data_IF_571134004587
#
_entry.id   IF_571134004587
#
_cell.length_a   1.000
_cell.length_b   1.000
_cell.length_c   1.000
_cell.angle_alpha   90.00
_cell.angle_beta   90.00
_cell.angle_gamma   90.00
#
_symmetry.space_group_name_H-M   'P 1'
#
loop_
_entity.id
_entity.type
_entity.pdbx_description
1 polymer ?
#
# COMPACT_ATOMS: atom_id res chain seq x y z
N UNK A 1 21.87 22.83 -5.53
CA UNK A 1 22.48 22.52 -4.61
C UNK A 1 23.97 21.50 -4.97
N UNK A 2 24.89 22.35 -4.30
CA UNK A 2 25.97 21.81 -4.96
C UNK A 2 26.88 20.84 -4.40
N UNK A 3 28.02 20.00 -4.09
CA UNK A 3 28.37 18.92 -4.04
C UNK A 3 30.12 19.52 -4.11
N UNK A 4 30.66 19.72 -2.97
CA UNK A 4 32.03 20.18 -2.95
C UNK A 4 32.88 19.02 -3.22
N UNK A 5 34.33 18.78 -3.98
CA UNK A 5 35.12 17.97 -3.79
C UNK A 5 35.94 18.47 -3.01
N UNK A 6 35.56 17.21 -1.61
CA UNK A 6 36.45 17.69 -0.33
C UNK A 6 38.25 17.58 -0.47
N UNK A 7 38.74 17.41 -1.74
CA UNK A 7 40.38 17.73 -1.87
C UNK A 7 40.75 19.02 -2.78
N UNK A 8 40.06 19.63 -3.48
CA UNK A 8 40.25 20.88 -3.94
C UNK A 8 39.13 21.74 -3.88
N UNK A 9 38.44 21.77 -3.19
CA UNK A 9 36.80 22.44 -2.75
C UNK A 9 36.10 22.99 -4.09
N UNK A 10 36.75 22.37 -5.13
CA UNK A 10 35.83 22.74 -6.27
C UNK A 10 34.11 22.50 -6.00
N UNK A 11 32.92 23.26 -6.47
CA UNK A 11 31.86 22.87 -6.68
C UNK A 11 31.21 22.28 -8.09
N UNK A 12 30.29 21.61 -7.97
CA UNK A 12 29.91 20.87 -9.13
C UNK A 12 28.57 20.42 -8.59
N UNK A 13 27.51 20.63 -9.83
CA UNK A 13 25.81 20.78 -9.83
C UNK A 13 25.74 19.06 -9.62
N UNK A 14 24.78 18.69 -8.71
CA UNK A 14 24.35 17.57 -8.22
C UNK A 14 23.92 16.61 -9.62
N UNK A 15 23.22 17.83 -10.69
CA UNK A 15 22.93 16.93 -11.81
C UNK A 15 23.67 16.36 -12.39
N UNK A 16 25.52 16.38 -12.46
CA UNK A 16 26.41 15.81 -12.58
C UNK A 16 26.60 13.80 -12.31
N UNK A 17 26.16 13.88 -11.32
CA UNK A 17 25.84 12.83 -10.12
C UNK A 17 24.90 11.85 -10.50
N UNK A 18 23.48 12.42 -11.80
CA UNK A 18 22.46 11.33 -12.00
C UNK A 18 21.93 9.88 -12.18
N UNK A 19 23.46 9.58 -12.71
CA UNK A 19 23.73 8.53 -13.43
C UNK A 19 24.78 7.43 -12.22
N UNK A 20 26.10 7.26 -12.35
CA UNK A 20 26.54 6.59 -12.38
C UNK A 20 27.21 7.25 -10.07
N UNK A 21 26.60 8.59 -9.47
CA UNK A 21 26.61 8.73 -8.41
C UNK A 21 28.45 9.11 -8.03
N UNK A 22 28.94 9.19 -8.94
CA UNK A 22 30.35 9.62 -9.10
C UNK A 22 30.49 10.40 -10.26
N UNK A 23 31.96 11.63 -10.34
CA UNK A 23 32.40 12.25 -10.89
C UNK A 23 34.16 11.90 -10.77
N UNK A 24 34.92 11.77 -12.08
CA UNK A 24 36.30 12.87 -11.63
C UNK A 24 36.43 13.94 -11.64
N UNK A 25 36.31 14.65 -10.14
CA UNK A 25 37.23 15.38 -9.81
C UNK A 25 38.38 16.17 -11.13
N UNK A 26 38.68 17.56 -11.16
CA UNK A 26 39.45 18.45 -12.04
C UNK A 26 40.87 18.19 -11.15
N UNK A 27 40.79 17.82 -10.39
CA UNK A 27 42.01 17.56 -9.59
C UNK A 27 42.29 15.73 -9.31
N UNK A 28 41.76 15.43 -10.11
CA UNK A 28 42.28 14.40 -10.42
C UNK A 28 41.21 12.60 -9.33
N UNK A 29 40.60 13.11 -8.46
CA UNK A 29 39.68 12.66 -7.30
C UNK A 29 38.62 12.13 -7.68
N UNK A 30 38.10 10.54 -7.39
CA UNK A 30 37.04 10.47 -7.40
C UNK A 30 35.73 11.80 -6.47
N UNK A 31 34.78 11.90 -6.67
CA UNK A 31 33.87 12.63 -5.67
C UNK A 31 32.18 11.62 -6.13
N UNK A 32 32.01 11.68 -4.73
CA UNK A 32 30.66 10.70 -4.69
C UNK A 32 29.73 11.48 -3.87
N UNK A 33 28.64 11.52 -4.56
CA UNK A 33 26.76 11.74 -3.94
C UNK A 33 26.43 10.52 -3.43
N UNK A 34 26.03 10.36 -2.18
CA UNK A 34 25.05 9.66 -1.72
C UNK A 34 23.65 10.13 -1.48
N UNK A 35 22.63 9.97 -2.63
CA UNK A 35 21.35 10.73 -2.41
C UNK A 35 20.63 9.68 -1.38
N UNK A 36 20.22 10.32 -0.32
CA UNK A 36 19.51 9.59 0.80
C UNK A 36 18.23 8.81 0.26
N UNK A 37 18.64 7.61 -0.45
CA UNK A 37 17.49 6.56 -0.49
C UNK A 37 16.51 6.18 0.90
N UNK A 38 15.61 7.12 0.33
CA UNK A 38 14.27 6.74 1.62
C UNK A 38 14.22 5.40 2.03
N UNK A 39 14.58 5.15 3.13
CA UNK A 39 15.27 3.81 3.69
C UNK A 39 13.62 2.46 3.11
N UNK A 40 14.36 1.55 2.66
CA UNK A 40 13.32 0.10 2.08
C UNK A 40 12.80 -0.07 3.18
N UNK A 41 12.88 -0.10 3.89
CA UNK A 41 11.91 0.22 5.41
C UNK A 41 10.93 0.12 5.21
N UNK A 42 10.22 1.68 4.67
CA UNK A 42 8.90 2.50 4.60
C UNK A 42 8.63 2.03 3.22
N UNK A 43 9.23 1.68 2.53
CA UNK A 43 8.69 0.78 1.22
C UNK A 43 8.04 -0.59 1.39
N UNK A 44 8.84 -1.37 2.22
CA UNK A 44 8.43 -2.62 2.80
C UNK A 44 7.49 -2.52 3.50
N UNK A 45 7.28 -1.33 4.22
CA UNK A 45 6.05 -1.18 5.30
C UNK A 45 4.67 -1.07 4.40
N UNK A 46 4.93 -0.18 3.69
CA UNK A 46 3.80 0.11 2.44
C UNK A 46 3.26 -0.66 1.81
N UNK A 47 3.73 -1.79 1.08
CA UNK A 47 3.68 -2.87 0.65
C UNK A 47 3.12 -3.95 1.46
N UNK A 48 3.29 -3.97 2.81
CA UNK A 48 2.65 -5.02 4.11
C UNK A 48 1.56 -4.58 4.12
N UNK A 49 1.14 -2.78 4.20
CA UNK A 49 -0.15 -2.15 4.28
C UNK A 49 -1.31 -2.52 2.89
N UNK A 50 -0.21 -2.21 1.98
CA UNK A 50 -1.07 -2.79 0.57
C UNK A 50 -1.49 -4.27 0.99
N UNK A 51 -0.85 -5.16 0.99
CA UNK A 51 -1.14 -6.64 0.82
C UNK A 51 -2.28 -6.67 1.95
N UNK A 52 -2.53 -5.87 2.81
CA UNK A 52 -3.63 -6.56 4.16
C UNK A 52 -4.58 -6.28 3.27
N UNK A 53 -4.45 -4.48 3.03
CA UNK A 53 -5.95 -4.04 2.00
C UNK A 53 -6.21 -4.52 0.98
N UNK A 54 -5.53 -5.12 0.08
CA UNK A 54 -6.38 -6.57 -0.75
C UNK A 54 -6.31 -7.60 -0.21
N UNK A 55 -6.42 -8.35 0.77
CA UNK A 55 -6.47 -9.16 1.45
C UNK A 55 -8.77 -9.14 1.78
N UNK A 56 -8.16 -7.81 1.98
CA UNK A 56 -9.94 -7.22 2.51
C UNK A 56 -10.86 -7.27 1.82
N UNK A 57 -9.88 -6.43 0.57
CA UNK A 57 -11.30 -6.08 -1.16
C UNK A 57 -11.57 -7.47 -1.58
N UNK A 58 -10.89 -8.39 -1.65
CA UNK A 58 -10.87 -10.16 -2.17
C UNK A 58 -12.00 -10.85 -1.52
N UNK A 59 -12.05 -10.74 0.33
CA UNK A 59 -13.16 -10.79 1.10
C UNK A 59 -14.67 -10.78 1.07
N UNK A 60 -14.88 -8.78 0.49
CA UNK A 60 -15.41 -8.00 0.52
C UNK A 60 -16.23 -9.01 -1.03
N UNK A 61 -15.41 -9.01 -2.01
CA UNK A 61 -16.11 -8.96 -3.53
C UNK A 61 -15.94 -10.60 -3.50
N UNK A 62 -15.90 -11.42 -3.13
CA UNK A 62 -16.47 -13.05 -2.77
C UNK A 62 -17.40 -12.91 -2.35
N UNK A 63 -17.99 -11.81 -0.95
CA UNK A 63 -18.95 -11.94 -0.57
C UNK A 63 -20.04 -11.24 -1.60
N UNK A 64 -19.76 -10.34 -2.24
CA UNK A 64 -20.48 -9.52 -3.45
C UNK A 64 -21.29 -10.81 -4.68
N UNK A 65 -20.43 -11.70 -4.94
CA UNK A 65 -20.28 -12.27 -5.88
C UNK A 65 -21.16 -13.92 -5.23
N UNK A 66 -21.02 -14.26 -3.73
CA UNK A 66 -22.02 -14.74 -3.15
C UNK A 66 -23.48 -14.34 -3.08
N UNK A 67 -23.42 -13.09 -3.14
CA UNK A 67 -24.94 -12.34 -3.27
C UNK A 67 -25.96 -12.28 -4.47
N UNK A 68 -24.54 -12.13 -5.30
CA UNK A 68 -25.03 -12.23 -7.05
C UNK A 68 -25.70 -13.41 -7.13
N UNK A 69 -24.42 -14.12 -7.24
CA UNK A 69 -24.28 -15.00 -8.39
C UNK A 69 -24.38 -16.56 -7.83
N UNK A 70 -24.75 -16.70 -6.38
CA UNK A 70 -25.38 -18.02 -6.14
C UNK A 70 -26.70 -18.30 -5.47
N UNK A 71 -27.24 -19.35 -5.65
CA UNK A 71 -28.43 -19.31 -4.56
C UNK A 71 -28.41 -19.94 -3.01
N UNK A 72 -26.96 -19.27 -2.77
CA UNK A 72 -26.04 -19.64 -1.01
C UNK A 72 -27.33 -19.15 0.01
N UNK A 73 -27.30 -19.69 0.78
CA UNK A 73 -28.55 -19.57 1.81
C UNK A 73 -27.71 -18.25 2.72
N UNK A 74 -28.94 -17.39 2.75
CA UNK A 74 -29.00 -16.11 3.85
C UNK A 74 -27.48 -16.56 4.85
N UNK A 75 -27.66 -17.15 5.58
CA UNK A 75 -27.05 -18.09 7.01
C UNK A 75 -25.24 -18.08 6.32
N UNK A 76 -24.75 -18.26 5.10
CA UNK A 76 -23.55 -18.59 4.35
C UNK A 76 -23.09 -16.81 4.23
N UNK A 77 -24.23 -16.65 3.75
CA UNK A 77 -23.67 -14.56 3.26
C UNK A 77 -23.52 -13.95 4.89
N UNK A 78 -24.01 -13.98 6.01
CA UNK A 78 -23.83 -13.90 7.10
C UNK A 78 -22.76 -14.40 8.14
N UNK A 79 -22.27 -15.34 7.80
CA UNK A 79 -21.36 -16.55 8.27
C UNK A 79 -20.11 -15.52 7.56
N UNK A 80 -20.15 -15.12 6.44
CA UNK A 80 -18.94 -14.76 5.35
C UNK A 80 -18.35 -13.25 5.73
N UNK A 81 -19.63 -13.07 6.05
CA UNK A 81 -19.93 -11.51 6.51
C UNK A 81 -19.19 -11.20 7.69
N UNK A 82 -19.37 -12.23 8.80
CA UNK A 82 -18.57 -12.29 10.42
C UNK A 82 -17.11 -12.83 9.95
N UNK A 83 -17.02 -13.60 8.94
CA UNK A 83 -15.22 -14.07 8.61
C UNK A 83 -14.77 -12.61 8.74
N UNK A 84 -15.23 -11.59 7.18
CA UNK A 84 -14.68 -10.73 6.83
C UNK A 84 -14.35 -9.28 8.52
N UNK A 85 -15.39 -9.72 9.41
CA UNK A 85 -15.26 -8.26 10.36
C UNK A 85 -13.94 -8.98 11.25
N UNK A 86 -13.95 -10.22 11.75
CA UNK A 86 -12.78 -11.08 12.88
C UNK A 86 -11.82 -10.92 11.74
N UNK A 87 -11.37 -10.72 10.44
CA UNK A 87 -10.26 -10.28 9.73
C UNK A 87 -10.19 -8.94 9.93
N UNK A 88 -10.75 -8.44 9.78
CA UNK A 88 -10.55 -6.71 10.05
C UNK A 88 -9.90 -6.40 11.03
N UNK A 89 -10.44 -6.83 12.25
CA UNK A 89 -10.11 -6.84 13.74
C UNK A 89 -8.83 -6.94 14.00
N UNK A 90 -8.74 -8.18 13.30
CA UNK A 90 -7.14 -8.45 13.47
C UNK A 90 -6.30 -7.74 12.73
N UNK A 91 -6.66 -7.17 11.69
CA UNK A 91 -5.57 -6.38 10.89
C UNK A 91 -5.47 -4.78 10.99
N UNK A 92 -6.92 -4.35 11.54
CA UNK A 92 -7.04 -3.02 12.10
C UNK A 92 -7.61 -2.60 12.82
N UNK A 93 -8.00 -2.94 14.05
CA UNK A 93 -8.87 -2.82 15.12
C UNK A 93 -9.05 -0.81 14.91
N UNK A 94 -8.34 -0.28 14.88
CA UNK A 94 -8.72 1.27 14.21
C UNK A 94 -10.10 1.75 13.35
N UNK A 95 -9.85 0.64 12.80
CA UNK A 95 -10.90 1.06 11.52
C UNK A 95 -11.87 -0.20 11.27
N UNK A 96 -12.53 -0.86 12.05
CA UNK A 96 -13.47 -1.79 11.99
C UNK A 96 -15.16 -0.82 11.93
N UNK A 97 -15.19 0.38 12.49
CA UNK A 97 -16.07 1.40 12.25
C UNK A 97 -16.19 2.05 10.84
N UNK A 98 -15.43 2.36 10.59
CA UNK A 98 -15.44 2.78 9.22
C UNK A 98 -15.81 1.38 8.24
N UNK A 99 -15.13 0.36 8.65
CA UNK A 99 -15.40 -0.71 7.61
C UNK A 99 -16.87 -1.35 7.33
N UNK A 100 -17.60 -1.38 8.91
CA UNK A 100 -19.05 -1.41 8.65
C UNK A 100 -19.99 -0.26 8.38
N UNK A 101 -19.38 0.90 8.05
CA UNK A 101 -20.29 2.22 7.49
C UNK A 101 -19.97 2.27 6.24
N UNK A 102 -18.88 1.51 5.19
CA UNK A 102 -18.67 1.29 3.90
C UNK A 102 -19.70 -0.15 3.54
N UNK A 103 -19.31 -1.14 3.88
CA UNK A 103 -19.35 -2.16 3.48
C UNK A 103 -20.70 -2.81 3.93
N UNK A 104 -21.54 -2.47 5.08
CA UNK A 104 -23.08 -2.97 5.35
C UNK A 104 -23.64 -2.20 4.79
N UNK A 105 -24.16 -1.29 4.09
CA UNK A 105 -24.56 -0.32 3.30
C UNK A 105 -24.43 -1.05 1.69
N UNK A 106 -23.23 -1.30 0.96
CA UNK A 106 -23.02 -2.08 0.16
C UNK A 106 -23.51 -3.43 -0.18
N UNK A 107 -23.31 -4.16 1.04
CA UNK A 107 -24.05 -5.39 0.80
C UNK A 107 -25.36 -5.52 1.12
N UNK A 108 -25.93 -4.56 1.51
CA UNK A 108 -27.38 -4.17 2.25
C UNK A 108 -28.19 -4.01 0.64
N UNK A 109 -27.67 -3.10 -0.01
CA UNK A 109 -27.84 -2.76 -1.76
C UNK A 109 -28.01 -3.66 -2.11
N UNK A 110 -26.81 -4.52 -2.41
CA UNK A 110 -26.87 -5.61 -3.58
C UNK A 110 -27.70 -7.06 -2.81
N UNK A 111 -27.89 -6.95 -1.77
CA UNK A 111 -29.07 -7.91 -0.97
C UNK A 111 -30.37 -7.74 -1.44
N UNK A 112 -31.15 -6.55 -1.31
CA UNK A 112 -32.04 -5.82 -2.06
C UNK A 112 -32.28 -6.02 -3.11
N UNK A 113 -30.93 -5.67 -4.49
CA UNK A 113 -31.26 -5.70 -5.66
C UNK A 113 -31.25 -7.08 -6.04
N UNK A 114 -30.59 -7.85 -5.39
CA UNK A 114 -30.76 -9.68 -6.37
C UNK A 114 -31.67 -10.59 -5.58
N UNK A 115 -31.86 -9.92 -4.12
CA UNK A 115 -32.31 -11.29 -3.35
C UNK A 115 -34.07 -10.82 -2.49
N UNK A 116 -33.82 -8.98 -3.11
CA UNK A 116 -35.32 -8.66 -2.70
C UNK A 116 -36.91 -8.69 -3.71
#
# INVERSE_FOLDING_TARGET
MAVRCAYCSREYDVTLFEFDRCITCACGKTVTFQHEHTTDEALLAQKAEDRKVREIRAMADRIASLIVGSECPMTDIEIEKQKLRERISDLFPDKIALYDLIYEPRFRRLKEQFRG
#
